data_IF_447723140342
#
_entry.id   IF_447723140342
#
_cell.length_a   1.000
_cell.length_b   1.000
_cell.length_c   1.000
_cell.angle_alpha   90.00
_cell.angle_beta   90.00
_cell.angle_gamma   90.00
#
_symmetry.space_group_name_H-M   'P 1'
#
loop_
_entity.id
_entity.type
_entity.pdbx_description
1 polymer ?
#
# COMPACT_ATOMS: atom_id res chain seq x y z
N UNK A 1 54.89 -57.61 -41.23
CA UNK A 1 53.31 -57.76 -41.63
C UNK A 1 52.35 -57.25 -40.75
N UNK A 2 51.42 -56.45 -40.94
CA UNK A 2 50.38 -56.10 -40.70
C UNK A 2 50.08 -55.25 -38.88
N UNK A 3 49.19 -54.11 -38.67
CA UNK A 3 48.58 -53.52 -38.47
C UNK A 3 48.21 -53.77 -37.22
N UNK A 4 47.64 -52.63 -36.63
CA UNK A 4 46.80 -51.48 -36.14
C UNK A 4 46.77 -50.73 -34.83
N UNK A 5 46.83 -49.16 -35.38
CA UNK A 5 46.75 -48.32 -34.71
C UNK A 5 45.44 -48.34 -33.61
N UNK A 6 45.66 -47.26 -32.45
CA UNK A 6 45.17 -45.72 -31.79
C UNK A 6 45.59 -45.63 -30.79
N UNK A 7 45.59 -43.60 -30.99
CA UNK A 7 46.09 -43.39 -29.88
C UNK A 7 44.36 -42.76 -29.19
N UNK A 8 44.83 -42.92 -27.97
CA UNK A 8 43.55 -42.14 -27.18
C UNK A 8 43.91 -41.42 -25.88
N UNK A 9 44.20 -40.23 -26.19
CA UNK A 9 44.35 -39.12 -25.24
C UNK A 9 43.22 -39.08 -24.70
N UNK A 10 42.86 -39.34 -23.30
CA UNK A 10 41.58 -39.45 -22.72
C UNK A 10 41.18 -37.99 -22.26
N UNK A 11 40.23 -37.23 -23.41
CA UNK A 11 39.81 -35.71 -22.63
C UNK A 11 38.90 -36.17 -22.15
N UNK A 12 39.05 -36.01 -20.69
CA UNK A 12 37.83 -35.53 -20.17
C UNK A 12 36.82 -34.25 -20.28
N UNK A 13 36.01 -34.78 -20.83
CA UNK A 13 34.81 -33.58 -21.45
C UNK A 13 34.11 -33.33 -20.29
N UNK A 14 34.40 -32.22 -19.19
CA UNK A 14 33.66 -32.14 -18.60
C UNK A 14 32.49 -31.11 -18.85
N UNK A 15 31.28 -32.14 -19.45
CA UNK A 15 30.03 -31.55 -19.38
C UNK A 15 29.31 -30.75 -18.42
N UNK A 16 29.87 -29.25 -18.45
CA UNK A 16 29.12 -28.03 -17.64
C UNK A 16 27.89 -28.64 -18.33
N UNK A 17 26.95 -29.10 -17.87
CA UNK A 17 25.43 -29.04 -17.43
C UNK A 17 24.73 -27.80 -16.98
N UNK A 18 24.93 -26.43 -17.70
CA UNK A 18 24.29 -24.96 -17.50
C UNK A 18 22.54 -25.45 -17.35
N UNK A 19 22.24 -25.77 -16.71
CA UNK A 19 20.85 -25.74 -15.96
C UNK A 19 20.89 -24.51 -15.87
N UNK A 20 19.73 -24.41 -17.12
CA UNK A 20 18.85 -22.93 -17.04
C UNK A 20 17.45 -23.26 -16.12
N UNK A 21 18.16 -22.39 -14.81
CA UNK A 21 17.02 -21.82 -14.07
C UNK A 21 16.96 -21.13 -14.91
N UNK A 22 15.02 -21.12 -15.38
CA UNK A 22 14.72 -20.12 -15.94
C UNK A 22 14.52 -19.23 -14.44
N UNK A 23 15.32 -18.15 -14.81
CA UNK A 23 14.99 -17.49 -12.90
C UNK A 23 13.35 -16.62 -13.33
N UNK A 24 12.36 -17.02 -12.51
CA UNK A 24 11.19 -16.60 -12.69
C UNK A 24 10.89 -14.63 -12.59
N UNK A 25 10.67 -14.37 -13.41
CA UNK A 25 10.70 -12.83 -13.14
C UNK A 25 9.87 -12.26 -11.73
N UNK A 26 10.54 -11.44 -10.92
CA UNK A 26 9.46 -11.23 -9.32
C UNK A 26 8.45 -10.40 -9.79
N UNK A 27 7.27 -11.56 -8.97
CA UNK A 27 6.08 -10.85 -8.95
C UNK A 27 5.83 -9.65 -7.33
N UNK A 28 4.79 -9.66 -7.36
CA UNK A 28 4.14 -8.76 -6.57
C UNK A 28 4.28 -9.67 -4.94
N UNK A 29 3.32 -10.52 -5.01
CA UNK A 29 3.44 -11.82 -4.27
C UNK A 29 4.37 -12.55 -3.40
N UNK A 30 5.79 -12.72 -4.57
CA UNK A 30 6.93 -13.59 -3.86
C UNK A 30 7.87 -12.50 -3.02
N UNK A 31 7.40 -10.66 -3.93
CA UNK A 31 8.76 -9.97 -3.43
C UNK A 31 8.51 -8.88 -2.14
N UNK A 32 6.98 -8.83 -1.75
CA UNK A 32 6.34 -8.19 -0.64
C UNK A 32 7.29 -8.91 0.60
N UNK A 33 7.36 -8.03 1.77
CA UNK A 33 7.65 -8.08 2.77
C UNK A 33 6.79 -8.70 3.81
N UNK A 34 5.71 -7.76 3.30
CA UNK A 34 4.29 -7.98 3.95
C UNK A 34 3.49 -7.97 2.87
N UNK A 35 1.83 -8.49 3.68
CA UNK A 35 0.87 -7.92 2.35
C UNK A 35 -0.44 -7.83 3.58
N UNK A 36 -1.03 -6.32 2.90
CA UNK A 36 -2.47 -6.55 3.60
C UNK A 36 -3.60 -7.13 2.37
N UNK A 37 -5.00 -6.45 2.98
CA UNK A 37 -5.68 -6.55 2.84
C UNK A 37 -6.65 -4.91 2.92
N UNK A 38 -6.68 -3.49 2.13
CA UNK A 38 -6.71 -2.37 2.80
C UNK A 38 -8.33 -1.82 2.32
N UNK A 39 -9.10 -1.35 2.92
CA UNK A 39 -10.36 -0.41 2.50
C UNK A 39 -9.56 0.99 2.74
N UNK A 40 -10.55 1.54 1.65
CA UNK A 40 -10.57 3.20 2.08
C UNK A 40 -12.15 3.71 1.74
N UNK A 41 -12.13 3.61 2.64
CA UNK A 41 -13.98 4.49 2.85
C UNK A 41 -14.19 5.81 3.18
N UNK A 42 -14.70 6.47 2.10
CA UNK A 42 -15.21 7.61 2.22
C UNK A 42 -16.18 8.12 3.14
N UNK A 43 -15.60 9.02 3.50
CA UNK A 43 -16.43 9.77 4.85
C UNK A 43 -16.87 11.32 4.46
N UNK A 44 -17.70 11.83 4.69
CA UNK A 44 -18.41 13.00 5.09
C UNK A 44 -18.59 13.87 6.56
N UNK A 45 -17.75 14.43 6.49
CA UNK A 45 -18.63 15.43 7.76
C UNK A 45 -19.88 15.99 8.12
N UNK A 46 -20.61 15.59 9.16
CA UNK A 46 -21.99 15.93 9.29
C UNK A 46 -22.26 17.41 10.18
N UNK A 47 -23.49 17.95 10.02
CA UNK A 47 -23.66 18.53 10.81
C UNK A 47 -23.10 19.52 11.90
N UNK A 48 -23.38 18.21 13.21
CA UNK A 48 -22.70 18.46 14.14
C UNK A 48 -21.19 18.11 14.77
N UNK A 49 -20.31 17.82 13.61
CA UNK A 49 -18.92 17.54 13.36
C UNK A 49 -18.16 18.96 14.00
N UNK A 50 -17.35 18.04 15.00
CA UNK A 50 -16.43 19.48 15.99
C UNK A 50 -15.08 18.12 16.12
N UNK A 51 -13.93 19.10 15.96
CA UNK A 51 -12.65 18.56 16.42
C UNK A 51 -13.03 17.50 17.62
N UNK A 52 -13.19 18.14 19.41
CA UNK A 52 -13.15 17.21 20.18
C UNK A 52 -14.84 16.19 20.24
N UNK A 53 -15.39 16.50 19.09
CA UNK A 53 -16.66 15.66 19.47
C UNK A 53 -16.04 14.36 17.93
N UNK A 54 -15.21 14.81 17.53
CA UNK A 54 -14.85 13.67 16.30
C UNK A 54 -13.75 12.79 17.88
N UNK A 55 -12.89 13.19 18.09
CA UNK A 55 -11.80 12.69 18.83
C UNK A 55 -12.40 11.67 20.12
N UNK A 56 -14.25 12.02 20.40
CA UNK A 56 -14.31 11.73 21.44
C UNK A 56 -15.41 10.15 20.56
N UNK A 57 -15.60 10.20 19.54
CA UNK A 57 -16.17 8.82 18.53
C UNK A 57 -15.02 8.10 18.31
N UNK A 58 -13.78 8.45 18.33
CA UNK A 58 -12.91 7.76 17.80
C UNK A 58 -12.23 7.15 19.08
N UNK A 59 -12.60 7.48 20.54
CA UNK A 59 -12.64 6.82 21.69
C UNK A 59 -13.37 5.60 21.66
N UNK A 60 -14.77 5.98 21.23
CA UNK A 60 -15.36 5.27 21.99
C UNK A 60 -15.47 4.37 20.79
N UNK A 61 -15.04 4.37 19.27
CA UNK A 61 -14.90 3.42 18.40
C UNK A 61 -13.75 2.59 19.13
N UNK A 62 -12.49 3.14 19.22
CA UNK A 62 -11.30 2.10 20.00
C UNK A 62 -11.75 1.29 20.94
N UNK A 63 -12.77 1.57 22.00
CA UNK A 63 -13.31 0.77 23.44
C UNK A 63 -14.33 -0.11 22.51
N UNK A 64 -14.93 0.17 21.18
CA UNK A 64 -16.10 -0.81 20.70
C UNK A 64 -15.14 -1.94 20.48
N UNK A 65 -14.32 -1.85 19.65
CA UNK A 65 -13.32 -2.76 18.74
C UNK A 65 -12.88 -3.73 19.92
N UNK A 66 -12.51 -3.36 21.08
CA UNK A 66 -11.81 -3.80 22.10
C UNK A 66 -12.69 -4.89 22.85
N UNK A 67 -14.28 -5.25 21.88
CA UNK A 67 -15.41 -5.90 22.52
C UNK A 67 -15.81 -6.64 21.33
N UNK A 68 -15.03 -6.79 20.58
CA UNK A 68 -15.10 -7.78 19.10
C UNK A 68 -14.17 -9.11 19.17
N UNK A 69 -14.76 -10.27 18.40
CA UNK A 69 -13.67 -11.29 18.04
C UNK A 69 -12.65 -11.12 17.40
N UNK A 70 -13.33 -10.19 16.46
CA UNK A 70 -12.17 -9.74 15.22
C UNK A 70 -12.13 -8.19 14.75
N UNK A 71 -11.41 -7.95 16.16
CA UNK A 71 -10.93 -6.54 16.24
C UNK A 71 -9.96 -5.89 14.96
N UNK A 72 -10.48 -4.37 14.19
CA UNK A 72 -9.47 -3.88 13.38
C UNK A 72 -7.73 -3.45 14.05
N UNK A 73 -7.33 -4.24 13.22
CA UNK A 73 -5.74 -4.39 13.70
C UNK A 73 -5.50 -2.76 13.38
N UNK A 74 -5.43 -2.15 12.34
CA UNK A 74 -4.40 -0.70 11.88
C UNK A 74 -6.15 0.19 11.21
N UNK A 75 -6.09 0.77 11.65
CA UNK A 75 -6.97 2.32 11.16
C UNK A 75 -6.08 3.69 11.45
N UNK A 76 -6.94 4.60 10.08
CA UNK A 76 -6.01 5.51 10.14
C UNK A 76 -7.38 6.81 9.16
N UNK A 77 -7.34 7.74 9.95
CA UNK A 77 -8.38 8.73 9.31
C UNK A 77 -7.06 9.65 7.99
N UNK A 78 -7.38 9.57 7.11
CA UNK A 78 -6.82 10.68 6.09
C UNK A 78 -7.54 11.54 5.31
N UNK A 79 -6.91 13.08 5.80
CA UNK A 79 -7.16 14.18 5.72
C UNK A 79 -6.81 14.76 4.33
N UNK A 80 -7.92 14.90 3.22
CA UNK A 80 -6.95 15.44 1.94
C UNK A 80 -6.22 16.71 2.07
N UNK A 81 -5.36 16.60 1.03
CA UNK A 81 -4.44 18.06 1.18
C UNK A 81 -4.96 18.71 -0.24
N UNK A 82 -5.87 18.35 -1.03
CA UNK A 82 -6.10 18.71 -2.31
C UNK A 82 -7.83 18.58 -1.85
N UNK A 83 -7.91 19.59 -3.08
CA UNK A 83 -9.83 19.63 -2.91
C UNK A 83 -10.30 18.70 -3.60
N UNK A 84 -11.42 17.83 -3.28
CA UNK A 84 -12.04 16.80 -4.04
C UNK A 84 -13.42 17.01 -3.87
N UNK A 85 -14.16 16.13 -4.52
CA UNK A 85 -15.81 16.37 -4.34
C UNK A 85 -16.49 15.31 -4.25
N UNK A 86 -15.59 13.56 -3.31
CA UNK A 86 -16.07 12.72 -3.64
C UNK A 86 -16.28 12.47 -2.34
N UNK A 87 -15.13 12.96 -0.96
CA UNK A 87 -15.04 12.77 0.54
C UNK A 87 -14.74 13.77 1.28
N UNK A 88 -15.08 14.38 2.08
CA UNK A 88 -14.33 15.31 3.31
C UNK A 88 -12.90 14.57 3.74
N UNK A 89 -12.80 13.17 3.87
CA UNK A 89 -11.98 12.37 4.49
C UNK A 89 -11.60 11.24 4.50
N UNK A 90 -11.16 10.08 4.09
CA UNK A 90 -10.76 8.78 4.08
C UNK A 90 -11.01 8.37 5.60
N UNK A 91 -11.11 6.90 5.90
CA UNK A 91 -11.09 6.04 6.92
C UNK A 91 -10.59 4.48 6.13
N UNK A 92 -9.22 4.98 6.63
CA UNK A 92 -8.08 3.94 6.28
C UNK A 92 -8.20 2.36 6.96
N UNK A 93 -8.73 1.20 6.83
CA UNK A 93 -8.68 -0.11 7.41
C UNK A 93 -7.65 -0.78 7.11
N UNK A 94 -6.69 -1.41 7.28
CA UNK A 94 -6.06 -2.74 6.72
C UNK A 94 -6.21 -4.09 7.82
N UNK A 95 -6.22 -4.87 6.78
CA UNK A 95 -6.75 -5.98 7.47
C UNK A 95 -5.31 -7.07 6.84
N UNK A 96 -5.38 -8.33 8.03
CA UNK A 96 -4.50 -9.49 7.35
C UNK A 96 -4.74 -9.92 6.34
N UNK A 97 -5.81 -10.19 5.59
CA UNK A 97 -6.50 -10.52 4.62
C UNK A 97 -7.69 -10.23 4.25
N UNK A 98 -8.54 -10.76 3.22
CA UNK A 98 -9.83 -10.52 2.61
C UNK A 98 -10.74 -11.39 3.67
N UNK A 99 -10.23 -12.13 3.74
CA UNK A 99 -11.23 -13.16 5.00
C UNK A 99 -11.32 -12.78 6.34
N UNK A 100 -10.22 -12.25 6.90
CA UNK A 100 -10.32 -11.98 8.00
C UNK A 100 -11.26 -10.02 8.02
N UNK A 101 -11.14 -9.41 6.59
CA UNK A 101 -12.08 -8.40 6.97
C UNK A 101 -13.05 -8.98 6.56
N UNK A 102 -13.63 -9.43 5.84
CA UNK A 102 -14.86 -10.65 5.37
C UNK A 102 -15.88 -11.30 6.51
N UNK A 103 -14.90 -11.32 7.59
CA UNK A 103 -15.36 -11.89 9.15
C UNK A 103 -15.20 -10.59 10.07
N UNK A 104 -14.56 -9.99 10.07
CA UNK A 104 -14.89 -8.72 11.00
C UNK A 104 -15.93 -7.85 10.01
N UNK A 105 -16.33 -7.15 9.57
CA UNK A 105 -17.82 -6.82 8.98
C UNK A 105 -18.77 -7.68 8.88
N UNK A 106 -18.53 -9.12 8.86
CA UNK A 106 -20.13 -9.88 9.24
C UNK A 106 -20.22 -9.82 10.93
N UNK A 107 -19.14 -9.51 11.28
CA UNK A 107 -19.34 -9.36 12.88
C UNK A 107 -19.88 -8.01 13.21
N UNK A 108 -19.18 -6.98 12.90
CA UNK A 108 -19.99 -5.56 12.82
C UNK A 108 -21.16 -5.31 12.35
N UNK A 109 -22.03 -5.82 11.04
CA UNK A 109 -23.11 -5.75 11.17
C UNK A 109 -24.15 -6.57 11.58
N UNK A 110 -23.62 -7.85 12.10
CA UNK A 110 -24.72 -8.63 12.67
C UNK A 110 -24.36 -8.14 14.61
N UNK A 111 -23.09 -7.45 14.75
CA UNK A 111 -23.67 -6.87 16.06
C UNK A 111 -23.66 -5.32 16.22
N UNK A 112 -22.56 -4.33 16.21
CA UNK A 112 -22.76 -3.07 16.72
C UNK A 112 -23.14 -2.20 15.57
N UNK A 113 -22.94 -2.53 14.32
CA UNK A 113 -22.90 -1.62 12.99
C UNK A 113 -24.03 -0.76 12.79
N UNK A 114 -25.31 -1.12 13.41
CA UNK A 114 -26.73 -0.47 13.22
C UNK A 114 -26.34 0.58 13.87
N UNK A 115 -26.16 0.25 15.19
CA UNK A 115 -26.57 1.61 16.75
C UNK A 115 -25.25 2.54 16.30
N UNK A 116 -24.21 1.75 15.47
CA UNK A 116 -23.06 2.37 15.58
C UNK A 116 -22.94 3.80 14.72
N UNK A 117 -23.61 3.29 13.39
CA UNK A 117 -24.03 4.41 12.18
C UNK A 117 -25.29 5.28 12.54
N UNK A 118 -26.41 4.72 13.33
CA UNK A 118 -27.25 5.86 13.73
C UNK A 118 -26.63 6.25 14.63
N UNK A 119 -25.50 6.30 15.63
CA UNK A 119 -25.05 6.73 16.64
C UNK A 119 -24.36 8.32 16.05
N UNK A 120 -23.45 8.08 15.16
CA UNK A 120 -22.59 8.67 14.62
C UNK A 120 -23.17 9.58 13.53
N UNK A 121 -24.19 9.42 12.78
CA UNK A 121 -24.00 9.72 11.72
C UNK A 121 -24.37 11.64 11.62
N UNK A 122 -24.78 12.07 12.54
CA UNK A 122 -24.67 13.81 13.05
C UNK A 122 -23.46 14.35 13.15
N UNK A 123 -22.33 13.40 13.61
CA UNK A 123 -20.40 13.70 12.91
C UNK A 123 -19.90 13.25 11.94
N UNK A 124 -20.60 11.98 11.34
CA UNK A 124 -19.76 11.96 10.05
C UNK A 124 -20.68 10.87 9.53
N UNK A 125 -20.85 10.48 8.58
CA UNK A 125 -20.89 9.20 7.16
C UNK A 125 -20.05 8.45 6.36
N UNK A 126 -19.58 7.47 6.78
CA UNK A 126 -18.50 6.57 5.89
C UNK A 126 -19.16 5.74 5.76
N UNK A 127 -18.72 5.40 3.76
CA UNK A 127 -19.33 4.07 3.63
C UNK A 127 -20.64 4.15 2.74
N UNK A 128 -21.28 5.42 3.31
CA UNK A 128 -22.62 5.66 2.53
C UNK A 128 -22.59 5.87 1.34
N UNK A 129 -23.36 5.50 0.82
CA UNK A 129 -23.94 5.49 -1.07
C UNK A 129 -24.51 7.02 -0.75
N UNK A 130 -23.71 7.92 -0.77
CA UNK A 130 -24.68 9.17 -1.72
C UNK A 130 -24.67 9.48 -3.20
N UNK A 131 -25.92 8.59 -3.59
CA UNK A 131 -26.09 9.17 -4.63
C UNK A 131 -25.79 7.94 -5.70
N UNK A 132 -25.64 6.45 -4.71
CA UNK A 132 -25.59 5.44 -5.68
C UNK A 132 -24.58 4.94 -6.00
N UNK A 133 -23.29 5.82 -5.87
CA UNK A 133 -21.84 5.34 -5.51
C UNK A 133 -20.83 4.59 -4.36
N UNK A 134 -20.47 3.68 -4.90
CA UNK A 134 -19.89 2.68 -4.11
C UNK A 134 -19.21 3.70 -2.78
N UNK A 135 -19.02 4.03 -1.42
CA UNK A 135 -18.58 4.61 -0.81
C UNK A 135 -16.76 3.34 -0.35
N UNK A 136 -16.57 2.57 -0.35
CA UNK A 136 -15.82 1.85 0.23
C UNK A 136 -14.66 0.82 -1.56
N UNK A 137 -13.54 1.24 -0.73
CA UNK A 137 -12.85 0.93 -1.74
C UNK A 137 -11.45 0.06 -1.43
N UNK A 138 -11.65 -1.36 -1.65
CA UNK A 138 -10.78 -2.01 -1.21
C UNK A 138 -9.31 -2.22 -2.16
N UNK A 139 -8.09 -2.48 -1.81
CA UNK A 139 -6.84 -2.81 -2.47
C UNK A 139 -6.21 -4.07 -2.08
N UNK A 140 -5.73 -5.16 -2.70
CA UNK A 140 -4.76 -5.89 -2.32
C UNK A 140 -3.23 -5.05 -2.16
N UNK A 141 -2.77 -4.79 -1.10
CA UNK A 141 -1.70 -4.19 -0.65
C UNK A 141 -0.32 -5.04 -0.71
N UNK A 142 0.37 -4.57 -1.08
CA UNK A 142 2.47 -5.23 -1.24
C UNK A 142 3.02 -4.12 -0.70
N UNK A 143 3.94 -4.78 0.56
CA UNK A 143 4.17 -3.68 1.09
C UNK A 143 6.25 -4.68 0.71
N UNK A 144 6.99 -4.35 -0.73
CA UNK A 144 8.20 -4.57 -0.82
C UNK A 144 9.33 -4.10 -0.64
N UNK A 145 8.87 -3.12 0.49
CA UNK A 145 9.63 -2.47 1.78
C UNK A 145 9.50 -2.05 2.90
N UNK A 146 9.38 -2.45 4.06
CA UNK A 146 8.88 -2.52 5.34
C UNK A 146 10.42 -1.53 6.24
N UNK A 147 10.69 -0.32 6.72
CA UNK A 147 11.39 0.46 7.50
C UNK A 147 11.00 -0.53 8.99
N UNK A 148 12.34 -1.31 9.66
CA UNK A 148 12.40 -1.65 10.98
C UNK A 148 12.72 -0.80 12.01
N UNK A 149 12.94 0.72 11.69
CA UNK A 149 13.87 1.40 12.50
C UNK A 149 12.72 1.89 13.68
N UNK A 150 11.06 2.30 13.42
CA UNK A 150 10.53 3.36 13.92
C UNK A 150 9.64 2.57 14.74
N UNK A 151 8.91 2.46 15.83
CA UNK A 151 7.16 3.12 15.87
C UNK A 151 6.27 3.36 14.60
N UNK A 152 5.74 2.26 14.02
CA UNK A 152 4.84 2.56 12.22
C UNK A 152 3.80 3.51 12.78
N UNK A 153 3.94 4.35 14.00
CA UNK A 153 2.01 5.19 13.64
C UNK A 153 2.51 6.08 14.93
N UNK A 154 3.55 7.43 14.33
CA UNK A 154 3.28 8.36 14.64
C UNK A 154 1.82 9.17 14.71
N UNK A 155 2.10 9.88 15.92
CA UNK A 155 0.06 10.57 16.14
C UNK A 155 -0.31 10.99 14.19
N UNK A 156 0.59 11.60 14.05
CA UNK A 156 0.67 12.54 12.76
C UNK A 156 1.70 12.24 11.58
N UNK A 157 1.07 12.02 10.34
CA UNK A 157 2.33 11.82 9.08
C UNK A 157 1.25 12.48 7.46
N UNK A 158 2.55 11.83 7.24
CA UNK A 158 2.02 12.34 5.13
C UNK A 158 1.77 11.26 4.58
N UNK A 159 0.88 11.08 3.63
CA UNK A 159 0.70 9.58 2.67
C UNK A 159 0.23 10.54 1.48
N UNK A 160 1.07 9.94 0.37
CA UNK A 160 0.97 10.12 -0.72
C UNK A 160 0.12 8.97 -1.69
N UNK A 161 -0.76 8.90 -2.85
CA UNK A 161 -0.72 8.40 -3.79
C UNK A 161 -0.66 8.69 -5.33
N UNK A 162 0.08 7.66 -6.07
CA UNK A 162 0.21 7.96 -7.47
C UNK A 162 -0.58 6.61 -7.67
N UNK A 163 -1.65 7.22 -8.86
CA UNK A 163 -2.09 5.90 -9.66
C UNK A 163 -1.52 6.05 -11.07
N UNK A 164 -1.35 4.85 -11.12
CA UNK A 164 -0.30 4.46 -12.56
C UNK A 164 -0.89 3.12 -13.31
N UNK A 165 -0.50 3.20 -14.37
CA UNK A 165 -0.63 1.93 -15.12
C UNK A 165 0.49 1.12 -15.72
N UNK A 166 0.54 0.16 -16.12
CA UNK A 166 1.45 -0.43 -16.77
C UNK A 166 1.82 -0.31 -18.10
N UNK A 167 2.44 0.07 -18.55
CA UNK A 167 3.20 0.07 -20.52
C UNK A 167 3.94 -1.01 -20.72
N UNK A 168 4.54 -1.15 -21.97
CA UNK A 168 5.23 -2.18 -22.91
C UNK A 168 6.41 -2.44 -22.20
N UNK A 169 6.83 -1.17 -22.06
CA UNK A 169 8.59 -1.09 -21.10
C UNK A 169 8.54 -0.99 -19.58
N UNK A 170 7.12 -1.08 -19.14
CA UNK A 170 7.16 -1.00 -17.45
C UNK A 170 5.80 -1.70 -17.39
N UNK A 171 6.57 -3.01 -16.90
CA UNK A 171 5.34 -3.98 -16.35
C UNK A 171 5.71 -4.34 -14.57
N UNK A 172 4.75 -5.00 -14.08
CA UNK A 172 5.16 -6.14 -12.94
C UNK A 172 6.40 -6.04 -12.21
N UNK A 173 6.94 -6.94 -12.97
CA UNK A 173 8.70 -7.15 -12.52
C UNK A 173 9.20 -5.93 -12.93
N UNK A 174 9.31 -4.94 -13.16
CA UNK A 174 10.04 -3.83 -13.11
C UNK A 174 9.36 -2.66 -12.28
N UNK A 175 8.08 -2.83 -11.60
CA UNK A 175 7.57 -1.80 -10.73
C UNK A 175 8.26 -2.81 -9.03
N UNK A 176 8.32 -3.83 -9.25
CA UNK A 176 8.75 -4.49 -7.85
C UNK A 176 10.43 -4.15 -8.07
N UNK A 177 11.02 -4.92 -8.64
CA UNK A 177 12.88 -3.79 -9.00
C UNK A 177 12.87 -2.53 -8.16
N UNK A 178 11.93 -1.92 -8.91
CA UNK A 178 12.33 -0.70 -8.70
C UNK A 178 11.45 0.54 -7.27
N UNK A 179 10.39 -0.85 -6.56
CA UNK A 179 10.12 -0.78 -5.38
C UNK A 179 11.13 -1.29 -4.65
N UNK A 180 12.16 -2.39 -4.47
CA UNK A 180 12.99 -2.85 -4.05
C UNK A 180 14.25 -1.92 -3.83
N UNK A 181 14.63 -1.15 -4.67
CA UNK A 181 15.69 0.26 -5.29
C UNK A 181 15.36 1.27 -4.27
N UNK A 182 13.79 1.44 -4.49
CA UNK A 182 13.89 2.74 -4.12
C UNK A 182 14.13 2.34 -2.20
N UNK A 183 13.50 1.15 -1.67
CA UNK A 183 13.88 0.70 -0.05
C UNK A 183 14.95 0.53 0.22
N UNK A 184 15.93 0.03 -0.56
CA UNK A 184 17.31 -0.08 0.04
C UNK A 184 18.40 0.80 -0.14
N UNK A 185 17.27 2.01 -1.03
CA UNK A 185 18.01 3.60 -1.16
C UNK A 185 17.69 3.91 0.10
N UNK A 186 16.42 4.30 0.23
CA UNK A 186 15.63 4.52 2.11
C UNK A 186 16.87 3.96 3.16
N UNK A 187 17.20 2.68 3.24
CA UNK A 187 17.95 1.87 3.94
C UNK A 187 18.99 2.47 4.26
N UNK A 188 19.92 2.93 3.18
CA UNK A 188 21.44 3.67 2.93
C UNK A 188 21.31 4.75 3.34
N UNK A 189 20.30 5.98 3.04
CA UNK A 189 20.14 7.55 3.71
C UNK A 189 19.79 7.14 5.64
N UNK A 190 18.94 5.99 6.05
CA UNK A 190 18.76 6.11 7.44
C UNK A 190 20.43 5.42 8.18
N UNK A 191 21.14 4.33 7.64
CA UNK A 191 22.31 3.82 7.53
C UNK A 191 23.61 5.16 7.83
N UNK A 192 24.01 5.54 6.57
CA UNK A 192 25.01 6.36 6.35
C UNK A 192 24.91 7.61 6.67
N UNK A 193 23.40 8.24 6.80
CA UNK A 193 23.43 9.77 7.10
C UNK A 193 22.50 10.23 8.11
N UNK A 194 21.87 9.18 8.89
CA UNK A 194 21.27 9.03 10.49
C UNK A 194 19.64 9.94 10.07
N UNK A 195 19.44 9.56 8.68
CA UNK A 195 17.91 10.31 8.43
C UNK A 195 16.90 9.83 9.01
N UNK A 196 16.39 8.91 9.39
CA UNK A 196 15.75 7.89 10.64
C UNK A 196 14.60 8.51 10.05
N UNK A 197 14.58 8.14 8.49
CA UNK A 197 12.78 8.33 8.25
C UNK A 197 11.70 7.26 8.23
N UNK A 198 11.14 7.34 9.01
CA UNK A 198 9.81 6.28 8.92
C UNK A 198 9.02 6.05 7.75
N UNK A 199 10.19 6.40 6.63
CA UNK A 199 8.97 6.02 5.42
C UNK A 199 9.16 4.50 5.27
N UNK A 200 7.65 4.08 4.37
CA UNK A 200 7.50 3.31 4.25
C UNK A 200 6.86 3.15 2.74
N UNK A 201 6.52 2.41 1.69
CA UNK A 201 5.77 2.59 0.75
C UNK A 201 5.01 1.08 0.41
N UNK A 202 3.93 1.06 -0.04
CA UNK A 202 2.91 0.01 -0.57
C UNK A 202 2.59 0.21 -2.20
N UNK A 203 2.47 -0.76 -3.28
CA UNK A 203 1.65 -1.10 -4.26
C UNK A 203 0.53 -1.66 -3.69
N UNK A 204 -0.35 -1.39 -4.22
CA UNK A 204 -1.91 -0.89 -4.36
C UNK A 204 -2.81 -1.43 -5.47
N UNK A 205 -3.09 -2.66 -5.11
CA UNK A 205 -3.44 -3.54 -6.51
C UNK A 205 -5.29 -3.28 -6.51
N UNK A 206 -6.13 -2.11 -6.93
CA UNK A 206 -7.60 -2.40 -6.48
C UNK A 206 -8.42 -3.75 -7.02
N UNK A 207 -9.21 -4.13 -5.99
CA UNK A 207 -10.44 -5.62 -6.09
C UNK A 207 -11.51 -4.83 -6.71
N UNK A 208 -11.34 -4.05 -7.88
CA UNK A 208 -12.54 -3.21 -8.20
C UNK A 208 -11.78 -2.63 -9.31
N UNK A 209 -13.28 -2.37 -9.89
CA UNK A 209 -12.79 -1.61 -11.50
C UNK A 209 -12.71 -0.18 -11.32
N UNK A 210 -11.64 0.35 -12.21
CA UNK A 210 -11.02 1.44 -12.40
C UNK A 210 -11.55 2.08 -13.30
N UNK A 211 -11.73 3.84 -13.18
CA UNK A 211 -11.31 4.37 -12.52
C UNK A 211 -12.55 4.55 -11.21
N UNK A 212 -12.79 4.85 -10.89
CA UNK A 212 -13.68 5.29 -9.09
C UNK A 212 -14.34 6.11 -9.80
N UNK A 213 -15.53 6.33 -9.32
CA UNK A 213 -16.79 7.13 -10.44
C UNK A 213 -16.83 8.16 -9.73
N UNK A 214 -17.02 8.93 -10.35
CA UNK A 214 -16.94 10.36 -9.92
C UNK A 214 -15.44 11.29 -10.00
N UNK A 215 -14.64 10.48 -10.23
CA UNK A 215 -13.44 10.92 -9.73
C UNK A 215 -12.45 11.47 -10.69
N UNK A 216 -11.74 12.22 -10.91
CA UNK A 216 -10.96 12.74 -11.79
C UNK A 216 -9.90 11.83 -12.10
N UNK A 217 -9.25 11.14 -11.53
CA UNK A 217 -7.92 10.07 -12.12
C UNK A 217 -8.99 9.06 -12.92
N UNK A 218 -7.95 9.00 -14.21
CA UNK A 218 -8.55 7.72 -15.47
C UNK A 218 -7.97 6.58 -14.53
N UNK A 219 -7.81 5.52 -15.53
CA UNK A 219 -7.88 3.83 -15.49
C UNK A 219 -6.74 3.95 -14.59
N UNK A 220 -6.35 2.88 -14.15
CA UNK A 220 -4.92 2.39 -13.69
C UNK A 220 -4.99 0.93 -12.90
N UNK A 221 -3.78 1.03 -12.84
CA UNK A 221 -3.69 -0.85 -12.78
C UNK A 221 -3.24 -0.92 -11.60
N UNK A 222 -2.62 0.09 -10.95
CA UNK A 222 -2.28 0.15 -9.29
C UNK A 222 -1.96 1.82 -8.68
N UNK A 223 -1.99 1.71 -7.51
CA UNK A 223 -1.73 3.57 -6.87
C UNK A 223 -0.22 2.57 -5.88
N UNK A 224 0.86 3.35 -6.07
CA UNK A 224 2.14 4.02 -5.53
C UNK A 224 1.57 4.46 -4.03
N UNK A 225 1.52 4.01 -2.86
CA UNK A 225 1.75 4.62 -1.92
C UNK A 225 2.67 4.99 -0.79
N UNK A 226 3.10 5.94 -0.60
CA UNK A 226 4.49 6.61 0.25
C UNK A 226 3.78 7.00 1.94
N UNK A 227 4.60 6.86 2.63
CA UNK A 227 4.04 7.17 3.83
C UNK A 227 5.36 8.25 4.49
N UNK A 228 5.21 9.47 5.16
CA UNK A 228 6.30 9.94 5.68
C UNK A 228 5.60 10.26 7.31
N UNK A 229 6.17 10.56 8.14
CA UNK A 229 6.30 11.03 9.82
C UNK A 229 5.50 12.22 9.78
N UNK A 230 6.57 13.22 8.59
CA UNK A 230 6.04 15.12 8.33
C UNK A 230 6.33 15.25 7.44
N UNK A 231 5.84 16.19 7.22
CA UNK A 231 5.78 16.99 5.44
C UNK A 231 7.24 17.20 5.28
N UNK A 232 7.88 17.93 6.73
CA UNK A 232 9.66 18.03 6.06
C UNK A 232 10.41 16.97 5.73
N UNK A 233 10.32 15.16 6.03
CA UNK A 233 10.62 14.54 5.97
C UNK A 233 10.23 14.02 4.64
N UNK A 234 8.84 14.33 4.11
CA UNK A 234 8.55 14.21 2.53
C UNK A 234 9.57 14.95 1.41
N UNK A 235 9.27 16.47 2.10
CA UNK A 235 9.86 17.44 0.89
C UNK A 235 11.44 16.79 0.91
N UNK A 236 12.43 16.68 1.80
CA UNK A 236 13.47 16.36 1.98
C UNK A 236 13.82 15.29 1.19
N UNK A 237 12.86 13.83 1.19
CA UNK A 237 12.83 12.59 0.25
C UNK A 237 12.60 13.31 -0.97
N UNK A 238 11.66 13.71 -1.34
CA UNK A 238 11.93 14.28 -2.60
C UNK A 238 12.77 15.17 -3.48
N UNK A 239 13.39 16.19 -2.66
CA UNK A 239 14.61 17.51 -2.62
C UNK A 239 15.76 15.91 -3.66
N UNK A 240 15.56 14.74 -2.51
CA UNK A 240 16.50 14.37 -2.61
C UNK A 240 16.30 13.41 -3.64
N UNK A 241 15.30 13.08 -4.14
CA UNK A 241 15.20 11.52 -5.77
C UNK A 241 15.76 12.39 -6.87
N UNK A 242 14.92 13.91 -6.42
CA UNK A 242 15.31 14.98 -7.78
C UNK A 242 16.69 15.43 -7.89
N UNK A 243 17.29 15.84 -7.12
CA UNK A 243 18.74 15.58 -6.87
C UNK A 243 19.81 14.83 -7.42
N UNK A 244 19.36 13.31 -7.00
CA UNK A 244 20.30 12.36 -7.41
C UNK A 244 19.75 12.23 -8.85
N UNK A 245 20.62 11.56 -9.52
CA UNK A 245 20.05 11.17 -10.97
C UNK A 245 19.04 9.75 -11.15
N UNK A 246 18.61 9.56 -9.89
CA UNK A 246 17.14 8.43 -9.79
C UNK A 246 16.02 9.46 -10.58
N UNK A 247 16.23 10.15 -11.81
CA UNK A 247 14.30 10.02 -12.42
C UNK A 247 13.45 8.84 -12.70
N UNK A 248 12.59 9.20 -12.01
CA UNK A 248 11.40 8.44 -11.66
C UNK A 248 10.83 9.30 -13.15
N UNK A 249 10.91 8.89 -14.56
CA UNK A 249 10.16 9.46 -15.48
C UNK A 249 8.67 9.75 -15.16
N UNK A 250 8.14 10.89 -14.47
CA UNK A 250 7.11 10.90 -14.63
C UNK A 250 6.25 11.76 -15.91
N UNK A 251 5.67 10.61 -16.97
CA UNK A 251 5.21 10.77 -18.03
C UNK A 251 4.27 12.48 -17.26
N UNK A 252 4.41 13.15 -18.07
CA UNK A 252 3.37 14.50 -18.58
C UNK A 252 1.86 14.51 -18.68
#
# INVERSE_FOLDING_TARGET
MNILKINILSLLTLVILISCSSEREPDLTSSAQDTKYVEYIFCDVGPSFTNDGFMAMIKEWNALQDSLETPVEISAGLNPRVENDLYDFLWAIAWDSKEVRDKAWSEWIAGPGERWTEQVAPIVSCGASTNGIEGVYAFDAYLPWINQVSDPTPETGVASYNFCSYTEDFNEGSLVTQAQQTGQFIDSLNNDYGANSSYWLALLVPTFDTPIEGSSTGEYDYALRGYWDSEEVRQEAIAFVQNTSFSFRTST
#
